data_IF_312172954459
#
_entry.id   IF_312172954459
#
_cell.length_a   1.000
_cell.length_b   1.000
_cell.length_c   1.000
_cell.angle_alpha   90.00
_cell.angle_beta   90.00
_cell.angle_gamma   90.00
#
_symmetry.space_group_name_H-M   'P 1'
#
loop_
_entity.id
_entity.type
_entity.pdbx_description
1 polymer ?
#
# COMPACT_ATOMS: atom_id res chain seq x y z
N UNK A 1 16.18 -31.57 29.86
CA UNK A 1 15.25 -31.05 28.58
C UNK A 1 14.57 -29.85 28.79
N UNK A 2 14.98 -28.84 28.13
CA UNK A 2 14.32 -27.22 28.48
C UNK A 2 12.78 -27.36 27.70
N UNK A 3 11.83 -27.21 28.35
CA UNK A 3 10.45 -26.74 27.82
C UNK A 3 10.69 -25.63 27.11
N UNK A 4 10.57 -25.25 25.85
CA UNK A 4 10.24 -23.89 25.36
C UNK A 4 8.96 -23.80 25.42
N UNK A 5 8.33 -22.62 26.52
CA UNK A 5 7.17 -22.75 26.14
C UNK A 5 7.08 -21.50 25.05
N UNK A 6 6.83 -22.15 23.87
CA UNK A 6 6.04 -21.24 22.52
C UNK A 6 5.13 -20.33 23.17
N UNK A 7 5.42 -19.24 23.62
CA UNK A 7 4.44 -17.88 23.64
C UNK A 7 3.64 -18.13 22.27
N UNK A 8 2.40 -18.04 22.62
CA UNK A 8 1.16 -18.31 21.60
C UNK A 8 1.59 -16.99 20.89
N UNK A 9 1.83 -17.06 19.58
CA UNK A 9 1.63 -16.00 18.47
C UNK A 9 0.69 -14.76 18.84
N UNK A 10 0.86 -13.48 19.32
CA UNK A 10 -0.69 -12.15 19.38
C UNK A 10 -1.59 -12.61 17.96
N UNK A 11 -2.80 -13.12 18.67
CA UNK A 11 -3.74 -13.06 17.75
C UNK A 11 -3.91 -11.61 16.77
N UNK A 12 -3.86 -11.73 15.80
CA UNK A 12 -4.13 -10.53 15.06
C UNK A 12 -5.41 -10.73 13.79
N UNK A 13 -6.37 -9.76 14.22
CA UNK A 13 -7.55 -8.81 13.52
C UNK A 13 -7.23 -8.52 12.66
N UNK A 14 -7.89 -8.84 11.66
CA UNK A 14 -8.14 -8.22 10.42
C UNK A 14 -9.08 -7.64 9.42
N UNK A 15 -9.05 -6.76 8.79
CA UNK A 15 -10.03 -6.69 7.68
C UNK A 15 -9.68 -6.52 6.58
N UNK A 16 -9.78 -6.86 5.08
CA UNK A 16 -9.54 -6.50 3.91
C UNK A 16 -10.18 -5.51 3.20
N UNK A 17 -9.53 -4.09 2.45
CA UNK A 17 -10.84 -3.64 1.55
C UNK A 17 -10.17 -3.74 0.40
N UNK A 18 -11.39 -3.90 -1.11
CA UNK A 18 -11.23 -4.00 -2.06
C UNK A 18 -12.07 -3.56 -3.02
N UNK A 19 -12.35 -2.87 -3.77
CA UNK A 19 -12.95 -1.98 -5.24
C UNK A 19 -13.67 -3.10 -6.19
N UNK A 20 -12.95 -4.62 -5.89
CA UNK A 20 -13.91 -5.45 -6.60
C UNK A 20 -14.55 -7.11 -5.79
N UNK A 21 -15.97 -6.85 -5.73
CA UNK A 21 -16.85 -7.89 -5.40
C UNK A 21 -15.97 -9.01 -5.76
N UNK A 22 -15.86 -9.07 -6.31
CA UNK A 22 -15.44 -10.85 -7.18
C UNK A 22 -13.77 -10.94 -6.21
N UNK A 23 -13.05 -10.11 -6.51
CA UNK A 23 -12.07 -10.59 -5.37
C UNK A 23 -12.08 -10.73 -4.21
N UNK A 24 -13.58 -10.04 -3.52
CA UNK A 24 -13.67 -10.21 -2.17
C UNK A 24 -14.64 -11.36 -1.63
N UNK A 25 -15.07 -11.70 -2.54
CA UNK A 25 -15.45 -12.97 -2.10
C UNK A 25 -14.61 -14.01 -2.52
N UNK A 26 -13.68 -14.19 -3.19
CA UNK A 26 -12.42 -15.00 -3.13
C UNK A 26 -11.93 -15.04 -1.46
N UNK A 27 -11.50 -13.11 -1.36
CA UNK A 27 -10.67 -13.11 0.18
C UNK A 27 -11.32 -13.79 1.02
N UNK A 28 -12.54 -13.57 0.80
CA UNK A 28 -13.62 -14.03 2.51
C UNK A 28 -13.48 -15.77 2.30
N UNK A 29 -12.92 -16.49 1.70
CA UNK A 29 -13.27 -17.59 1.63
C UNK A 29 -11.92 -18.68 1.88
N UNK A 30 -10.72 -17.50 1.01
CA UNK A 30 -8.90 -17.81 0.96
C UNK A 30 -8.46 -18.80 2.32
N UNK A 31 -7.87 -19.45 1.88
CA UNK A 31 -6.80 -20.20 3.19
C UNK A 31 -7.36 -21.64 3.55
N UNK A 32 -7.26 -22.38 4.27
CA UNK A 32 -6.94 -24.09 4.62
C UNK A 32 -8.40 -24.03 5.57
N UNK A 33 -9.25 -22.67 6.22
CA UNK A 33 -9.97 -23.19 7.26
C UNK A 33 -11.54 -22.68 6.81
N UNK A 34 -12.59 -23.39 7.37
CA UNK A 34 -13.86 -22.48 7.27
C UNK A 34 -14.17 -21.19 7.95
N UNK A 35 -13.07 -20.30 7.97
CA UNK A 35 -13.71 -19.03 8.80
C UNK A 35 -13.40 -18.37 7.82
N UNK A 36 -14.35 -17.75 7.70
CA UNK A 36 -14.74 -16.51 6.75
C UNK A 36 -13.78 -15.58 7.29
N UNK A 37 -13.25 -14.61 6.33
CA UNK A 37 -12.38 -13.25 6.69
C UNK A 37 -12.94 -11.97 6.36
N UNK A 38 -12.79 -10.79 7.27
CA UNK A 38 -13.55 -10.06 7.66
C UNK A 38 -13.22 -9.47 6.50
N UNK A 39 -14.01 -8.63 5.13
CA UNK A 39 -13.81 -7.98 3.93
C UNK A 39 -15.27 -6.68 3.71
N UNK A 40 -14.83 -6.00 3.21
CA UNK A 40 -15.34 -4.67 3.05
C UNK A 40 -15.10 -4.20 1.29
N UNK A 41 -16.49 -3.96 0.86
CA UNK A 41 -16.01 -3.43 -0.54
C UNK A 41 -15.98 -2.02 -0.43
N UNK A 42 -14.75 -1.29 -0.89
CA UNK A 42 -14.93 0.22 -0.90
C UNK A 42 -13.84 0.55 -1.67
N UNK A 43 -13.53 2.06 -2.10
CA UNK A 43 -12.31 2.35 -2.55
C UNK A 43 -11.59 3.09 -1.71
N UNK A 44 -10.18 3.04 -1.68
CA UNK A 44 -9.30 3.61 -1.33
C UNK A 44 -8.83 4.81 -1.24
N UNK A 45 -9.58 5.39 -1.67
CA UNK A 45 -9.83 6.98 -1.77
C UNK A 45 -11.02 7.48 -0.44
N UNK A 46 -12.02 6.56 -0.06
CA UNK A 46 -12.71 7.06 0.42
C UNK A 46 -12.39 6.79 2.61
N UNK A 47 -13.00 7.37 3.04
CA UNK A 47 -13.03 7.82 4.81
C UNK A 47 -13.80 6.35 5.07
N UNK A 48 -13.77 5.44 4.72
CA UNK A 48 -14.56 4.24 5.34
C UNK A 48 -14.41 3.93 6.66
N UNK A 49 -12.81 4.27 7.32
CA UNK A 49 -12.42 3.68 8.77
C UNK A 49 -12.77 5.03 9.58
N UNK A 50 -12.86 4.95 10.90
CA UNK A 50 -12.47 5.84 12.02
C UNK A 50 -10.94 6.37 11.99
N UNK A 51 -11.03 7.46 11.94
CA UNK A 51 -9.42 7.50 12.52
C UNK A 51 -8.56 7.04 13.60
N UNK A 52 -7.64 6.61 13.19
CA UNK A 52 -6.90 6.00 14.78
C UNK A 52 -7.19 4.59 15.07
N UNK A 53 -7.98 4.02 13.81
CA UNK A 53 -8.29 2.45 14.45
C UNK A 53 -7.89 1.42 14.30
N UNK A 54 -6.60 1.39 13.58
CA UNK A 54 -6.02 0.24 13.22
C UNK A 54 -4.58 0.48 14.27
N UNK A 55 -4.05 -0.40 14.83
CA UNK A 55 -2.40 -0.23 14.88
C UNK A 55 -1.40 -0.72 14.13
N UNK A 56 -1.86 -1.30 12.81
CA UNK A 56 -1.61 -1.65 11.78
C UNK A 56 -1.90 -1.18 10.05
N UNK A 57 -1.86 -1.03 8.74
CA UNK A 57 -2.26 -1.05 7.81
C UNK A 57 -1.06 -1.64 6.71
N UNK A 58 -1.75 -2.58 5.72
CA UNK A 58 -0.74 -2.80 4.38
C UNK A 58 -1.60 -2.68 3.34
N UNK A 59 -0.88 -1.77 2.12
CA UNK A 59 -1.29 -1.35 0.69
C UNK A 59 -0.26 -1.89 -0.45
N UNK A 60 -0.84 -3.11 -0.47
CA UNK A 60 -0.18 -4.84 -1.64
C UNK A 60 -0.52 -4.01 -3.05
N UNK A 61 0.44 -3.92 -3.95
CA UNK A 61 0.12 -3.64 -5.31
C UNK A 61 -1.29 -2.59 -5.84
N UNK A 62 -1.47 -1.79 -4.51
CA UNK A 62 -2.72 -0.63 -4.98
C UNK A 62 -2.67 0.74 -5.34
N UNK A 63 -1.69 1.31 -4.87
CA UNK A 63 -1.99 3.08 -4.99
C UNK A 63 -1.31 3.02 -6.12
N UNK A 64 -0.41 2.16 -7.35
CA UNK A 64 0.10 2.37 -8.54
C UNK A 64 -0.98 2.24 -9.60
N UNK A 65 -2.47 1.53 -9.20
CA UNK A 65 -3.67 1.56 -10.29
C UNK A 65 -4.64 3.30 -9.97
N UNK A 66 -4.03 4.17 -9.46
CA UNK A 66 -4.61 5.25 -9.10
C UNK A 66 -4.00 6.17 -9.97
N UNK A 67 -4.81 6.33 -11.33
CA UNK A 67 -3.62 7.76 -12.29
C UNK A 67 -3.35 9.07 -11.82
N UNK A 68 -3.95 9.75 -11.16
CA UNK A 68 -3.47 10.92 -10.72
C UNK A 68 -2.66 11.54 -9.52
N UNK A 69 -1.57 11.96 -9.50
CA UNK A 69 -0.42 11.91 -8.20
C UNK A 69 -1.80 12.39 -7.03
N UNK A 70 -2.43 13.13 -7.24
CA UNK A 70 -3.44 13.88 -6.61
C UNK A 70 -4.39 12.47 -5.68
N UNK A 71 -4.60 11.45 -6.05
CA UNK A 71 -5.41 10.10 -6.04
C UNK A 71 -4.65 9.35 -5.79
N UNK A 72 -3.14 9.58 -5.61
CA UNK A 72 -2.15 8.26 -4.91
C UNK A 72 -2.08 9.23 -3.51
N UNK A 73 -1.95 10.35 -3.70
CA UNK A 73 -1.79 10.98 -2.30
C UNK A 73 -2.70 11.24 -0.83
N UNK A 74 -3.92 10.84 -2.16
CA UNK A 74 -5.60 10.81 -0.75
C UNK A 74 -5.05 9.89 -0.48
N UNK A 75 -4.51 8.59 -1.30
CA UNK A 75 -4.79 7.03 -0.91
C UNK A 75 -3.97 6.91 0.55
N UNK A 76 -2.84 7.25 0.65
CA UNK A 76 -1.76 7.70 1.50
C UNK A 76 -2.17 8.37 2.37
N UNK A 77 -3.22 9.65 2.55
CA UNK A 77 -3.34 10.08 3.80
C UNK A 77 -4.61 9.20 4.24
N UNK A 78 -5.36 8.45 3.37
CA UNK A 78 -6.47 7.80 4.13
C UNK A 78 -5.97 6.49 4.92
N UNK A 79 -4.42 5.90 4.66
CA UNK A 79 -3.46 4.94 5.52
C UNK A 79 -3.36 5.77 6.59
N UNK A 80 -2.43 7.05 6.93
CA UNK A 80 -2.40 7.55 7.71
C UNK A 80 -2.91 8.08 8.60
N UNK A 81 -4.47 7.82 7.95
CA UNK A 81 -5.68 8.39 9.19
C UNK A 81 -5.98 7.39 9.48
N UNK A 82 -6.13 6.16 9.21
CA UNK A 82 -6.54 5.14 9.45
C UNK A 82 -5.94 4.36 10.47
N UNK A 83 -4.55 4.30 10.77
CA UNK A 83 -3.86 3.73 11.88
C UNK A 83 -3.87 4.62 12.94
N UNK A 84 -3.51 4.26 13.84
CA UNK A 84 -3.61 4.79 15.62
C UNK A 84 -2.40 5.87 15.32
N UNK A 85 -2.14 7.69 15.79
CA UNK A 85 -1.78 8.11 15.86
C UNK A 85 -0.44 8.26 16.30
N UNK A 86 -0.52 7.09 17.83
CA UNK A 86 0.56 6.87 18.65
C UNK A 86 1.63 6.01 18.41
N UNK A 87 1.10 5.12 17.67
CA UNK A 87 2.14 3.64 17.22
C UNK A 87 1.39 2.77 16.06
N UNK A 88 0.83 3.62 15.25
CA UNK A 88 0.04 3.04 14.14
C UNK A 88 1.59 2.79 13.06
N UNK A 89 1.36 1.71 12.72
CA UNK A 89 2.33 0.82 10.95
C UNK A 89 1.74 0.62 9.83
N UNK A 90 2.53 1.67 9.04
CA UNK A 90 2.37 1.19 7.72
C UNK A 90 3.05 0.77 6.77
N UNK A 91 2.47 -0.45 5.88
CA UNK A 91 3.21 -0.83 4.68
C UNK A 91 2.82 -1.06 3.17
N UNK A 92 4.00 0.24 2.69
CA UNK A 92 3.46 0.26 1.41
C UNK A 92 4.26 -0.12 0.52
N UNK A 93 3.43 -0.95 -0.84
CA UNK A 93 4.30 -1.56 -1.78
C UNK A 93 4.05 -1.22 -3.31
N UNK A 94 4.90 -0.69 -3.99
CA UNK A 94 4.60 -0.32 -5.17
C UNK A 94 4.97 -0.79 -6.31
N UNK A 95 4.67 -0.58 -7.58
CA UNK A 95 5.42 -1.42 -9.06
C UNK A 95 6.50 -0.40 -9.09
N UNK A 96 7.94 -0.74 -9.34
CA UNK A 96 8.97 0.26 -9.53
C UNK A 96 9.24 0.00 -11.47
N UNK A 97 10.14 0.97 -11.88
CA UNK A 97 10.62 1.22 -12.71
C UNK A 97 11.78 -0.01 -13.19
N UNK A 98 12.28 0.03 -11.96
CA UNK A 98 13.41 -1.33 -12.28
C UNK A 98 12.93 -2.08 -12.55
N UNK A 99 13.13 -3.46 -13.02
CA UNK A 99 12.63 -4.64 -13.47
C UNK A 99 14.02 -5.58 -13.15
N UNK A 100 13.83 -6.84 -12.18
CA UNK A 100 14.58 -8.05 -12.50
C UNK A 100 14.32 -8.78 -13.28
N UNK A 101 15.02 -9.86 -13.74
CA UNK A 101 15.29 -10.67 -14.34
C UNK A 101 14.36 -11.77 -14.60
N UNK A 102 13.63 -12.04 -13.43
CA UNK A 102 12.21 -12.34 -13.16
C UNK A 102 10.50 -12.41 -13.63
N UNK A 103 10.87 -10.30 -13.58
CA UNK A 103 9.75 -9.91 -14.36
C UNK A 103 9.21 -10.56 -15.46
N UNK A 104 8.01 -10.62 -15.21
CA UNK A 104 7.58 -11.14 -17.19
C UNK A 104 6.66 -9.43 -17.47
N UNK A 105 7.10 -8.59 -17.10
CA UNK A 105 6.32 -7.31 -17.34
C UNK A 105 6.82 -6.41 -18.09
N UNK A 106 6.54 -6.08 -19.53
CA UNK A 106 7.07 -5.64 -20.49
C UNK A 106 6.97 -3.78 -20.36
N UNK A 107 7.74 -3.19 -19.60
CA UNK A 107 7.61 -2.30 -19.24
C UNK A 107 8.30 -1.06 -20.77
N UNK A 108 7.87 -0.52 -21.25
CA UNK A 108 8.55 1.37 -22.04
C UNK A 108 9.54 1.47 -21.64
N UNK A 109 10.92 1.28 -22.34
CA UNK A 109 12.24 2.22 -22.11
C UNK A 109 11.58 3.31 -21.94
N UNK A 110 11.70 3.84 -20.97
CA UNK A 110 12.04 5.46 -20.42
C UNK A 110 12.02 6.45 -21.46
N UNK A 111 11.27 7.10 -22.22
CA UNK A 111 11.66 8.60 -23.04
C UNK A 111 12.06 9.45 -22.19
N UNK A 112 10.72 9.29 -20.85
CA UNK A 112 10.73 10.46 -19.90
C UNK A 112 11.66 11.37 -18.92
N UNK A 113 11.59 12.10 -18.06
CA UNK A 113 12.49 12.56 -17.44
C UNK A 113 13.03 11.73 -16.36
N UNK A 114 14.52 11.78 -16.08
CA UNK A 114 15.32 11.01 -15.38
C UNK A 114 14.90 11.00 -13.86
N UNK A 115 13.97 10.46 -12.94
CA UNK A 115 13.67 10.54 -11.57
C UNK A 115 12.34 10.56 -11.42
N UNK A 116 11.63 10.49 -13.02
CA UNK A 116 10.17 10.70 -12.93
C UNK A 116 9.40 9.10 -13.23
N UNK A 117 8.63 8.90 -12.11
CA UNK A 117 8.06 7.41 -12.65
C UNK A 117 6.95 7.41 -14.05
N UNK A 118 6.17 6.13 -14.92
CA UNK A 118 5.99 5.88 -15.85
C UNK A 118 5.01 5.15 -16.00
N UNK A 119 3.60 6.03 -16.57
CA UNK A 119 1.83 5.59 -16.84
C UNK A 119 1.94 4.55 -17.77
N UNK A 120 1.69 3.01 -17.90
CA UNK A 120 2.16 2.49 -18.69
C UNK A 120 0.32 1.59 -18.66
N UNK A 121 0.48 1.58 -19.84
CA UNK A 121 -1.51 0.27 -20.45
C UNK A 121 -0.60 -1.37 -20.12
N UNK A 122 -0.83 -1.93 -19.55
CA UNK A 122 -0.64 -3.49 -19.31
C UNK A 122 -1.84 -4.36 -19.32
N UNK A 123 -1.84 -5.05 -20.65
CA UNK A 123 -2.68 -5.54 -21.22
C UNK A 123 -3.17 -7.30 -20.53
N UNK A 124 -4.52 -7.13 -20.23
CA UNK A 124 -4.93 -7.75 -19.10
C UNK A 124 -6.23 -8.87 -20.15
N UNK A 125 -6.04 -9.92 -20.29
CA UNK A 125 -6.75 -11.22 -20.90
C UNK A 125 -8.08 -11.56 -19.93
N UNK A 126 -8.87 -11.29 -20.38
CA UNK A 126 -10.04 -11.43 -19.71
C UNK A 126 -10.22 -13.26 -19.55
N UNK A 127 -9.96 -14.16 -18.63
CA UNK A 127 -10.26 -15.32 -18.71
C UNK A 127 -11.67 -16.28 -19.00
N UNK A 128 -12.73 -15.40 -19.23
CA UNK A 128 -14.13 -15.76 -19.07
C UNK A 128 -14.34 -15.19 -20.36
N UNK A 129 -13.84 -14.67 -21.00
CA UNK A 129 -14.51 -13.34 -22.63
C UNK A 129 -14.44 -14.35 -23.69
N UNK A 130 -15.49 -14.96 -24.27
CA UNK A 130 -15.68 -16.11 -25.19
C UNK A 130 -14.97 -15.43 -26.32
N UNK A 131 -14.79 -14.24 -26.47
CA UNK A 131 -13.73 -14.46 -28.08
C UNK A 131 -12.02 -13.52 -27.05
N UNK A 132 -11.59 -13.66 -26.16
CA UNK A 132 -10.27 -13.43 -26.08
C UNK A 132 -9.98 -12.47 -25.88
N UNK A 133 -11.07 -11.29 -25.65
CA UNK A 133 -10.94 -9.74 -25.11
C UNK A 133 -9.67 -9.31 -24.21
N UNK A 134 -8.65 -8.68 -25.10
CA UNK A 134 -7.90 -7.80 -23.91
C UNK A 134 -8.30 -6.53 -23.53
N UNK A 135 -8.36 -6.27 -22.30
CA UNK A 135 -8.48 -5.06 -21.50
C UNK A 135 -7.30 -4.41 -21.18
N UNK A 136 -6.86 -2.79 -21.46
CA UNK A 136 -5.90 -2.19 -20.86
C UNK A 136 -5.61 -2.10 -19.36
N UNK A 137 -5.27 -2.30 -18.51
CA UNK A 137 -5.09 -1.21 -17.06
C UNK A 137 -3.79 -0.52 -17.40
N UNK A 138 -4.46 0.55 -16.37
CA UNK A 138 -3.45 1.42 -16.62
C UNK A 138 -2.71 1.32 -15.09
N UNK A 139 -1.47 1.42 -14.80
CA UNK A 139 -0.96 1.48 -13.98
C UNK A 139 0.31 2.71 -14.02
N UNK A 140 0.91 2.92 -12.55
CA UNK A 140 1.99 4.17 -12.53
C UNK A 140 3.27 3.59 -11.99
N UNK A 141 4.00 3.12 -12.79
CA UNK A 141 5.35 2.52 -12.53
C UNK A 141 6.29 3.31 -11.51
N UNK A 142 6.56 3.55 -10.29
CA UNK A 142 7.41 4.36 -9.39
C UNK A 142 8.43 4.64 -9.70
N UNK A 143 9.28 5.50 -9.86
CA UNK A 143 10.94 5.45 -10.07
C UNK A 143 11.15 5.95 -8.15
N UNK A 144 12.12 5.59 -8.32
CA UNK A 144 13.39 5.43 -6.99
C UNK A 144 12.91 6.97 -6.53
N UNK A 145 12.88 6.78 -4.95
CA UNK A 145 12.21 7.87 -4.14
C UNK A 145 10.77 8.72 -4.71
N UNK A 146 10.26 8.17 -5.69
CA UNK A 146 9.00 8.82 -5.77
C UNK A 146 8.08 8.40 -4.68
N UNK A 147 8.46 7.22 -4.31
CA UNK A 147 7.27 6.70 -3.33
C UNK A 147 7.04 7.85 -2.33
N UNK A 148 8.62 7.64 -1.72
CA UNK A 148 9.23 8.96 -0.49
C UNK A 148 8.71 10.00 -1.01
N UNK A 149 8.78 10.86 -1.82
CA UNK A 149 8.22 12.21 -2.41
C UNK A 149 6.95 11.91 -1.99
N UNK A 150 5.81 11.08 -2.35
CA UNK A 150 4.34 11.15 -2.45
C UNK A 150 4.21 11.08 -1.12
N UNK A 151 4.80 10.09 -0.39
CA UNK A 151 4.55 10.09 1.19
C UNK A 151 4.36 11.37 1.84
N UNK A 152 5.80 12.05 1.62
CA UNK A 152 6.14 13.23 2.27
C UNK A 152 5.34 14.32 2.46
N UNK A 153 4.79 14.55 0.62
CA UNK A 153 3.30 15.44 0.13
C UNK A 153 2.10 15.10 1.54
N UNK A 154 1.95 13.63 0.96
CA UNK A 154 0.75 13.45 1.85
C UNK A 154 0.98 13.70 3.29
N UNK A 155 2.15 13.61 4.12
CA UNK A 155 2.17 13.59 5.23
C UNK A 155 1.82 15.65 6.09
N UNK A 156 2.60 16.29 4.77
CA UNK A 156 2.68 17.92 4.62
C UNK A 156 1.38 18.14 4.67
N UNK A 157 0.42 17.50 3.54
CA UNK A 157 -0.97 18.16 3.90
C UNK A 157 -1.50 18.00 4.96
N UNK A 158 -1.39 17.24 5.66
CA UNK A 158 -2.47 16.30 6.95
C UNK A 158 -1.46 17.21 7.76
N UNK A 159 -0.81 18.28 7.80
CA UNK A 159 -0.16 18.64 9.14
C UNK A 159 0.48 17.89 9.81
N UNK A 160 1.37 17.17 9.32
CA UNK A 160 2.27 16.23 9.97
C UNK A 160 3.74 16.44 9.91
N UNK A 161 4.38 16.42 10.79
CA UNK A 161 5.65 16.04 10.67
C UNK A 161 6.36 15.15 10.11
N UNK A 162 7.55 15.03 9.03
CA UNK A 162 8.24 14.20 8.89
C UNK A 162 9.49 13.76 9.97
N UNK A 163 10.12 12.67 10.67
CA UNK A 163 11.09 11.96 10.89
C UNK A 163 10.89 11.57 12.13
N UNK A 164 12.06 11.52 13.16
CA UNK A 164 11.55 11.23 14.22
C UNK A 164 11.15 12.01 15.49
N UNK A 165 10.37 11.64 16.39
CA UNK A 165 9.86 12.51 17.51
C UNK A 165 10.54 13.52 17.90
N UNK A 166 10.05 14.74 17.98
CA UNK A 166 11.29 15.77 18.35
C UNK A 166 11.08 16.16 19.79
N UNK A 167 10.01 15.66 20.81
CA UNK A 167 9.70 16.00 22.07
C UNK A 167 8.74 17.74 22.06
N UNK A 168 8.03 17.47 21.42
CA UNK A 168 7.77 19.31 20.93
C UNK A 168 5.93 19.17 21.00
N UNK A 169 5.50 18.48 21.69
CA UNK A 169 4.45 17.70 21.14
C UNK A 169 3.55 17.77 20.10
N UNK A 170 4.16 17.70 19.07
CA UNK A 170 3.86 16.99 18.10
C UNK A 170 3.27 16.05 17.34
N UNK A 171 2.92 16.38 15.97
CA UNK A 171 2.52 14.94 15.42
C UNK A 171 3.17 14.42 14.03
N UNK A 172 3.45 13.30 14.11
CA UNK A 172 4.12 13.06 12.55
C UNK A 172 4.23 11.58 12.50
N UNK A 173 5.23 11.41 11.43
CA UNK A 173 5.15 9.94 10.59
C UNK A 173 6.86 9.62 10.16
N UNK A 174 7.33 8.86 10.84
CA UNK A 174 9.05 8.24 10.51
C UNK A 174 8.68 7.17 9.79
N UNK A 175 9.21 7.43 8.59
CA UNK A 175 10.29 6.34 7.38
C UNK A 175 11.31 5.09 8.38
N UNK A 176 10.63 4.35 8.88
CA UNK A 176 11.62 3.32 9.39
C UNK A 176 12.20 2.75 8.58
N UNK A 177 11.75 2.16 7.30
CA UNK A 177 12.28 1.24 6.45
C UNK A 177 12.08 2.00 5.20
N UNK A 178 12.64 1.79 3.97
CA UNK A 178 12.60 1.57 2.91
C UNK A 178 13.12 0.88 2.03
N UNK A 179 12.89 0.63 0.61
CA UNK A 179 13.58 0.17 -0.62
C UNK A 179 13.39 -0.49 -1.57
N UNK A 180 13.76 -1.70 -1.87
CA UNK A 180 13.56 -2.02 -3.67
C UNK A 180 13.42 -3.61 -3.27
N UNK A 181 12.49 -4.70 -4.00
CA UNK A 181 12.31 -5.85 -3.70
C UNK A 181 11.82 -6.24 -5.23
N UNK A 182 12.21 -7.39 -5.99
CA UNK A 182 11.75 -7.97 -7.06
C UNK A 182 10.85 -7.44 -7.67
N UNK A 183 11.38 -5.85 -7.99
CA UNK A 183 10.93 -4.86 -8.81
C UNK A 183 9.63 -4.15 -8.56
N UNK A 184 9.36 -3.68 -7.04
CA UNK A 184 8.98 -3.34 -6.12
C UNK A 184 9.77 -2.18 -5.58
N UNK A 185 9.01 -1.27 -5.25
CA UNK A 185 9.88 -0.45 -4.08
C UNK A 185 8.65 -0.40 -3.10
N UNK A 186 9.20 -0.10 -1.92
CA UNK A 186 8.48 -0.31 -0.42
C UNK A 186 8.68 0.69 0.92
N UNK A 187 7.79 1.07 1.50
CA UNK A 187 8.25 2.20 2.76
C UNK A 187 7.72 1.14 3.68
N UNK A 188 8.17 1.70 4.81
CA UNK A 188 7.50 1.31 6.12
C UNK A 188 7.51 2.20 7.31
N UNK A 189 6.50 2.77 7.64
CA UNK A 189 5.70 4.17 8.30
C UNK A 189 6.15 3.85 9.74
N UNK A 190 6.23 4.52 10.46
CA UNK A 190 5.34 4.80 12.09
C UNK A 190 4.80 5.78 12.47
N UNK A 191 3.75 5.83 13.03
CA UNK A 191 3.42 7.17 13.35
C UNK A 191 3.19 7.29 15.42
N UNK A 192 3.86 8.32 15.34
CA UNK A 192 3.82 8.95 16.43
C UNK A 192 3.03 10.45 17.23
N UNK A 193 3.18 10.84 18.28
CA UNK A 193 3.16 11.68 18.65
C UNK A 193 3.57 11.81 19.90
N UNK A 194 4.73 12.88 19.44
CA UNK A 194 5.09 13.64 21.31
C UNK A 194 4.48 13.96 22.68
N UNK A 195 4.96 13.46 23.56
CA UNK A 195 4.01 14.00 24.82
C UNK A 195 4.73 15.46 24.88
#
# INVERSE_FOLDING_TARGET
>A
MENIYHSPIPRAYTIGLDRSKNLLQIAQRAGNGQILREVVCGDVLDSVWREGLFDYAISIATIHHLATPERRRRAVQRLLQSVSPKHGRILIYVWATEQDSLSKRNIPSNEGEVGEGVDVFVPWVMNQSKNGEVFNRYYHMFAEGELEGLIEDATRELGLSMGSPDGRGAKGVEMVQKGWERSNHYVELKRWVSE
#
